data_IF_361642392569
#
_entry.id   IF_361642392569
#
_cell.length_a   1.000
_cell.length_b   1.000
_cell.length_c   1.000
_cell.angle_alpha   90.00
_cell.angle_beta   90.00
_cell.angle_gamma   90.00
#
_symmetry.space_group_name_H-M   'P 1'
#
loop_
_entity.id
_entity.type
_entity.pdbx_description
1 polymer ?
#
# COMPACT_ATOMS: atom_id res chain seq x y z
N UNK A 1 4.73 -6.51 6.49
CA UNK A 1 4.27 -8.25 7.21
C UNK A 1 4.92 -9.21 6.70
N UNK A 2 5.56 -10.16 7.20
CA UNK A 2 5.91 -11.23 6.37
C UNK A 2 4.58 -12.74 7.06
N UNK A 3 3.73 -12.93 6.43
CA UNK A 3 3.17 -14.24 6.83
C UNK A 3 3.91 -16.05 6.87
N UNK A 4 4.94 -15.27 6.17
CA UNK A 4 5.59 -16.88 6.56
C UNK A 4 7.24 -16.41 7.05
N UNK A 5 7.56 -15.56 7.92
CA UNK A 5 8.93 -15.54 8.56
C UNK A 5 9.89 -16.77 8.23
N UNK A 6 11.11 -16.07 8.27
CA UNK A 6 12.20 -17.41 8.73
C UNK A 6 12.29 -17.71 10.61
N UNK A 7 12.40 -18.66 10.44
CA UNK A 7 12.43 -19.40 12.31
C UNK A 7 13.15 -18.55 12.84
N UNK A 8 13.17 -18.10 14.05
CA UNK A 8 14.47 -17.53 14.56
C UNK A 8 13.95 -18.37 15.93
N UNK A 9 15.70 -18.46 16.27
CA UNK A 9 15.78 -19.38 17.77
C UNK A 9 16.07 -18.79 19.15
N UNK A 10 15.66 -17.13 19.11
CA UNK A 10 15.01 -16.78 20.23
C UNK A 10 14.17 -17.08 21.18
N UNK A 11 14.46 -17.18 22.49
CA UNK A 11 13.12 -17.34 22.97
C UNK A 11 12.78 -16.38 24.08
N UNK A 12 13.31 -15.16 23.94
CA UNK A 12 13.13 -14.45 25.33
C UNK A 12 12.27 -13.20 24.38
N UNK A 13 11.72 -13.23 22.77
CA UNK A 13 10.49 -12.07 22.48
C UNK A 13 10.52 -12.90 21.55
N UNK A 14 9.01 -12.89 20.59
CA UNK A 14 8.20 -12.96 19.75
C UNK A 14 8.98 -13.31 18.62
N UNK A 15 8.57 -14.06 17.62
CA UNK A 15 9.23 -13.97 16.08
C UNK A 15 9.16 -12.54 15.36
N UNK A 16 10.25 -12.17 14.78
CA UNK A 16 9.99 -10.34 14.05
C UNK A 16 9.48 -11.30 12.80
N UNK A 17 8.01 -11.15 12.62
CA UNK A 17 7.47 -11.11 11.44
C UNK A 17 7.12 -9.93 10.48
N UNK A 18 7.54 -9.03 11.02
CA UNK A 18 7.92 -7.18 9.91
C UNK A 18 9.19 -6.52 9.39
N UNK A 19 9.16 -6.10 8.72
CA UNK A 19 9.58 -4.36 7.91
C UNK A 19 9.12 -3.88 8.34
N UNK A 20 10.21 -2.41 8.42
CA UNK A 20 9.48 -1.31 8.47
C UNK A 20 9.85 -0.54 6.88
N UNK A 21 9.14 -0.01 6.02
CA UNK A 21 9.42 1.20 5.11
C UNK A 21 9.16 2.26 5.48
N UNK A 22 10.48 3.35 4.96
CA UNK A 22 9.89 4.59 5.22
C UNK A 22 10.19 5.76 4.17
N UNK A 23 8.97 6.67 4.19
CA UNK A 23 8.92 7.31 2.65
C UNK A 23 9.73 8.91 3.51
N UNK A 24 10.85 9.40 3.05
CA UNK A 24 11.55 9.86 3.24
C UNK A 24 11.46 11.53 2.03
N UNK A 25 11.41 12.31 2.41
CA UNK A 25 11.14 13.53 1.22
C UNK A 25 11.90 14.85 1.40
N UNK A 26 12.57 15.32 0.68
CA UNK A 26 13.18 17.02 0.78
C UNK A 26 11.89 18.11 1.13
N UNK A 27 11.23 17.99 0.97
CA UNK A 27 10.00 19.28 0.62
C UNK A 27 9.06 18.60 1.27
N UNK A 28 8.21 19.87 1.85
CA UNK A 28 6.55 19.25 1.80
C UNK A 28 6.27 19.14 0.94
N UNK A 29 5.89 19.27 -0.40
CA UNK A 29 5.55 19.08 -1.58
C UNK A 29 6.15 18.10 -2.48
N UNK A 30 5.76 16.92 -2.90
CA UNK A 30 6.47 16.33 -3.36
C UNK A 30 5.75 15.10 -4.46
N UNK A 31 6.19 14.53 -5.15
CA UNK A 31 5.05 13.74 -6.14
C UNK A 31 5.19 12.19 -5.26
N UNK A 32 3.69 12.18 -5.49
CA UNK A 32 2.78 10.59 -4.79
C UNK A 32 1.99 10.38 -5.58
N UNK A 33 1.75 9.06 -6.49
CA UNK A 33 1.03 8.40 -7.26
C UNK A 33 0.04 8.18 -6.58
N UNK A 34 -0.92 8.35 -5.59
CA UNK A 34 -2.09 7.40 -5.17
C UNK A 34 -2.94 6.21 -5.69
N UNK A 35 -3.03 6.75 -7.02
CA UNK A 35 -4.21 6.28 -7.93
C UNK A 35 -3.58 5.17 -8.56
N UNK A 36 -2.19 4.64 -8.59
CA UNK A 36 -1.26 3.66 -9.45
C UNK A 36 -1.34 2.62 -8.45
N UNK A 37 -1.44 2.83 -7.11
CA UNK A 37 -0.93 1.74 -6.01
C UNK A 37 -2.56 1.57 -5.27
N UNK A 38 -3.89 1.94 -6.09
CA UNK A 38 -5.01 1.71 -5.15
C UNK A 38 -5.09 0.06 -5.44
N UNK A 39 -5.62 -0.37 -4.46
CA UNK A 39 -6.13 -1.78 -4.18
C UNK A 39 -7.55 -2.30 -4.67
N UNK A 40 -7.91 -3.51 -4.78
CA UNK A 40 -9.22 -3.82 -5.28
C UNK A 40 -10.10 -3.39 -3.48
N UNK A 41 -11.22 -2.30 -3.50
CA UNK A 41 -11.91 -2.85 -2.27
C UNK A 41 -12.72 -3.71 -1.96
N UNK A 42 -12.80 -4.93 -0.86
CA UNK A 42 -13.35 -5.82 -0.92
C UNK A 42 -14.79 -5.52 0.12
N UNK A 43 -15.36 -4.05 -0.16
CA UNK A 43 -16.52 -3.86 0.29
C UNK A 43 -17.30 -3.79 -0.95
N UNK A 44 -16.94 -3.79 -2.14
CA UNK A 44 -17.99 -4.01 -3.10
C UNK A 44 -19.19 -4.47 -2.56
N UNK A 45 -19.92 -3.93 -2.72
CA UNK A 45 -21.59 -4.43 -2.68
C UNK A 45 -22.03 -4.22 -1.52
N UNK A 46 -21.50 -4.20 -0.38
CA UNK A 46 -21.86 -4.38 1.13
C UNK A 46 -21.98 -2.85 1.42
N UNK A 47 -22.93 -1.91 0.66
CA UNK A 47 -23.96 -0.59 1.09
C UNK A 47 -24.30 -1.22 1.90
N UNK A 48 -24.44 -1.03 3.17
CA UNK A 48 -24.97 -0.64 4.27
C UNK A 48 -26.37 0.52 3.76
N UNK A 49 -27.72 0.69 2.98
CA UNK A 49 -28.19 1.31 2.76
C UNK A 49 -28.38 2.33 3.57
N UNK A 50 -28.08 3.33 3.93
CA UNK A 50 -28.23 4.77 4.89
C UNK A 50 -30.09 4.67 5.37
N UNK A 51 -29.71 4.19 6.83
CA UNK A 51 -30.69 4.20 7.32
C UNK A 51 -31.77 5.69 6.74
N UNK A 52 -32.59 5.52 6.37
CA UNK A 52 -33.61 6.41 6.02
C UNK A 52 -33.91 7.26 7.46
N UNK A 53 -33.02 8.26 7.58
CA UNK A 53 -33.49 8.70 9.08
C UNK A 53 -34.54 9.67 7.96
N UNK A 54 -35.90 9.59 9.37
CA UNK A 54 -36.61 10.55 9.03
C UNK A 54 -36.51 11.92 9.61
N UNK A 55 -37.13 12.88 8.81
CA UNK A 55 -36.73 14.47 9.11
C UNK A 55 -36.71 14.24 10.52
N UNK A 56 -37.95 14.00 11.44
CA UNK A 56 -37.95 13.97 12.52
C UNK A 56 -36.76 14.16 13.45
N UNK A 57 -35.80 13.15 13.39
CA UNK A 57 -34.26 13.32 14.09
C UNK A 57 -33.46 14.15 14.40
N UNK A 58 -34.29 15.68 13.62
CA UNK A 58 -33.34 16.97 13.48
C UNK A 58 -33.37 18.09 14.64
N UNK A 59 -34.59 17.89 15.18
CA UNK A 59 -34.57 19.06 16.36
C UNK A 59 -33.75 19.15 17.38
N UNK A 60 -32.75 18.61 17.46
CA UNK A 60 -31.73 18.69 18.32
C UNK A 60 -30.29 20.07 17.86
N UNK A 61 -30.48 20.25 16.46
CA UNK A 61 -29.46 21.67 15.97
C UNK A 61 -28.01 20.65 15.79
N UNK A 62 -27.60 19.20 15.66
CA UNK A 62 -26.41 18.52 15.73
C UNK A 62 -26.37 18.44 14.07
N UNK A 63 -26.44 19.08 13.28
CA UNK A 63 -26.33 19.63 12.12
C UNK A 63 -24.92 19.15 11.08
N UNK A 64 -25.37 17.59 11.03
CA UNK A 64 -24.56 16.47 10.41
C UNK A 64 -25.54 16.64 8.89
N UNK A 65 -25.27 17.24 8.43
CA UNK A 65 -25.43 17.28 6.71
C UNK A 65 -25.32 15.88 6.10
N UNK A 66 -26.53 15.54 5.81
CA UNK A 66 -26.33 13.87 5.07
C UNK A 66 -25.59 14.32 3.79
N UNK A 67 -24.33 13.40 3.55
CA UNK A 67 -23.75 13.93 2.77
C UNK A 67 -23.80 13.56 1.20
N UNK A 68 -24.96 14.26 0.51
CA UNK A 68 -25.04 13.89 -0.77
C UNK A 68 -24.02 13.66 -1.64
N UNK A 69 -23.71 11.91 -1.83
CA UNK A 69 -22.19 11.49 -2.52
C UNK A 69 -22.34 10.18 -2.35
N UNK A 70 -22.81 9.36 -1.59
CA UNK A 70 -22.78 7.83 -1.69
C UNK A 70 -23.05 7.11 -2.89
N UNK A 71 -23.35 7.74 -4.08
CA UNK A 71 -23.75 6.96 -5.33
C UNK A 71 -22.79 6.72 -6.24
N UNK A 72 -21.64 6.65 -5.85
CA UNK A 72 -20.14 6.26 -6.59
C UNK A 72 -19.84 5.09 -5.77
N UNK A 73 -19.84 3.80 -7.25
CA UNK A 73 -19.35 2.64 -6.64
C UNK A 73 -17.61 2.73 -6.67
N UNK A 74 -17.44 2.77 -5.47
CA UNK A 74 -15.82 2.63 -5.14
C UNK A 74 -15.15 1.26 -5.45
N UNK A 75 -15.20 1.24 -6.83
CA UNK A 75 -14.37 -0.32 -6.79
C UNK A 75 -12.55 -0.59 -6.61
N UNK A 76 -12.24 0.79 -6.05
CA UNK A 76 -10.67 0.26 -5.41
C UNK A 76 -10.96 1.60 -4.34
N UNK A 77 -10.07 0.81 -3.67
CA UNK A 77 -9.36 2.05 -1.89
C UNK A 77 -8.38 1.86 -2.37
N UNK A 78 -7.36 3.25 -1.03
CA UNK A 78 -6.47 3.24 -1.02
C UNK A 78 -5.27 2.39 -0.44
N UNK A 79 -4.27 2.26 -0.92
CA UNK A 79 -3.93 1.03 -0.30
C UNK A 79 -3.25 1.59 1.19
N UNK A 80 -3.17 0.27 1.84
CA UNK A 80 -3.14 0.61 3.13
C UNK A 80 -1.61 0.37 3.91
N UNK A 81 -1.11 1.03 4.75
CA UNK A 81 -0.14 1.30 5.27
C UNK A 81 0.72 -0.25 5.69
N UNK A 82 -0.33 -1.06 5.95
CA UNK A 82 0.23 -2.31 6.16
C UNK A 82 0.60 -3.33 5.00
N UNK A 83 1.55 -4.17 4.41
CA UNK A 83 1.23 -4.82 3.46
C UNK A 83 1.48 -6.52 3.91
N UNK A 84 0.92 -7.35 3.51
CA UNK A 84 1.48 -8.51 3.48
C UNK A 84 2.11 -9.09 2.25
N UNK A 85 3.31 -9.28 2.49
CA UNK A 85 4.27 -9.90 1.18
C UNK A 85 4.65 -10.79 1.90
N UNK A 86 4.72 -12.50 1.26
CA UNK A 86 5.68 -13.40 1.09
C UNK A 86 6.88 -13.75 1.00
N UNK A 87 7.82 -13.87 1.77
CA UNK A 87 9.07 -14.38 1.62
C UNK A 87 9.06 -15.23 0.03
N UNK A 88 9.70 -14.92 0.21
CA UNK A 88 9.88 -15.98 -1.81
C UNK A 88 11.27 -15.78 -1.48
N UNK A 89 12.31 -17.56 -1.67
CA UNK A 89 13.24 -17.55 -2.02
C UNK A 89 13.76 -17.28 -3.36
N UNK A 90 15.07 -16.87 -3.37
CA UNK A 90 15.60 -16.30 -4.64
C UNK A 90 16.69 -17.58 -5.21
N UNK A 91 16.69 -18.36 -6.41
CA UNK A 91 17.81 -19.25 -6.72
C UNK A 91 19.14 -18.63 -6.76
N UNK A 92 19.33 -17.47 -6.90
CA UNK A 92 20.48 -16.69 -7.15
C UNK A 92 21.55 -16.58 -5.92
N UNK A 93 22.77 -16.34 -6.18
CA UNK A 93 23.60 -16.26 -5.12
C UNK A 93 23.46 -15.29 -4.00
N UNK A 94 22.01 -14.18 -4.07
CA UNK A 94 22.27 -13.48 -3.26
C UNK A 94 21.40 -13.84 -1.73
N UNK A 95 21.78 -13.69 -0.82
CA UNK A 95 21.67 -13.68 0.60
C UNK A 95 20.20 -13.04 0.89
N UNK A 96 20.53 -12.01 0.70
CA UNK A 96 19.29 -10.73 1.55
C UNK A 96 18.43 -9.74 0.04
N UNK A 97 17.31 -10.84 -0.54
CA UNK A 97 16.59 -10.30 -1.56
C UNK A 97 15.59 -9.76 -1.53
N UNK A 98 14.59 -8.80 -1.46
CA UNK A 98 13.20 -8.69 -1.41
C UNK A 98 12.80 -8.86 -2.80
N UNK A 99 11.15 -9.32 -2.72
CA UNK A 99 10.02 -9.54 -3.80
C UNK A 99 9.83 -8.19 -4.71
N UNK A 100 9.78 -8.31 -6.33
CA UNK A 100 9.13 -7.82 -6.97
C UNK A 100 7.79 -6.46 -6.61
N UNK A 101 7.20 -7.75 -5.51
CA UNK A 101 5.67 -7.41 -5.04
C UNK A 101 5.79 -6.27 -3.89
N UNK A 102 6.79 -6.31 -3.37
CA UNK A 102 7.22 -5.38 -2.55
C UNK A 102 7.62 -3.81 -2.98
N UNK A 103 8.70 -3.82 -3.31
CA UNK A 103 8.91 -2.81 -4.35
C UNK A 103 7.99 -2.00 -5.42
N UNK A 104 7.56 -2.72 -6.00
CA UNK A 104 6.54 -1.96 -7.26
C UNK A 104 5.73 -0.82 -6.41
N UNK A 105 5.06 -1.04 -5.52
CA UNK A 105 4.22 0.26 -4.70
C UNK A 105 5.02 1.55 -4.54
N UNK A 106 6.44 1.03 -3.99
CA UNK A 106 7.42 2.32 -4.26
C UNK A 106 7.60 2.67 -5.14
N UNK A 107 7.95 2.15 -6.37
CA UNK A 107 8.47 2.87 -7.53
C UNK A 107 6.62 3.38 -8.33
N UNK A 108 6.51 2.92 -8.24
CA UNK A 108 4.67 2.81 -8.98
C UNK A 108 4.50 4.70 -8.28
N UNK A 109 4.65 4.73 -6.83
CA UNK A 109 3.87 5.84 -6.02
C UNK A 109 4.90 7.26 -5.90
N UNK A 110 6.46 6.70 -6.23
CA UNK A 110 7.44 7.08 -5.81
C UNK A 110 7.68 8.18 -7.60
N UNK A 111 7.70 7.82 -8.22
CA UNK A 111 8.48 8.32 -9.34
C UNK A 111 7.52 8.57 -10.87
N UNK A 112 7.53 9.48 -11.52
CA UNK A 112 6.74 9.62 -12.64
C UNK A 112 7.37 8.79 -13.58
N UNK A 113 6.26 8.50 -14.84
CA UNK A 113 6.65 7.55 -15.89
C UNK A 113 7.78 8.63 -16.79
N UNK A 114 9.09 8.13 -16.65
CA UNK A 114 10.29 8.59 -17.59
C UNK A 114 10.78 9.51 -16.17
N UNK A 115 10.98 9.45 -15.24
CA UNK A 115 11.36 9.74 -14.07
C UNK A 115 13.10 9.03 -13.49
N UNK A 116 13.42 9.12 -12.80
CA UNK A 116 15.12 8.11 -12.50
C UNK A 116 14.72 7.60 -11.11
N UNK A 117 14.94 6.20 -11.06
CA UNK A 117 14.95 5.51 -10.22
C UNK A 117 16.41 5.23 -9.46
N UNK A 118 16.88 5.39 -8.34
CA UNK A 118 18.67 5.27 -7.80
C UNK A 118 18.45 4.24 -6.69
N UNK A 119 18.90 3.01 -7.00
CA UNK A 119 18.97 2.19 -5.78
C UNK A 119 20.76 2.03 -5.63
N UNK A 120 21.14 2.03 -4.26
CA UNK A 120 22.42 2.33 -4.11
C UNK A 120 23.26 1.04 -4.12
N UNK A 121 22.53 -0.12 -3.34
CA UNK A 121 22.31 -1.08 -3.05
C UNK A 121 21.52 -2.44 -3.57
N UNK A 122 21.44 -1.90 -4.80
CA UNK A 122 20.70 -2.75 -5.78
C UNK A 122 20.61 -4.40 -5.54
N UNK A 123 21.93 -4.98 -5.18
CA UNK A 123 21.77 -6.41 -5.05
C UNK A 123 21.69 -7.52 -6.35
N UNK A 124 20.40 -8.00 -6.50
CA UNK A 124 20.08 -8.46 -7.76
C UNK A 124 19.14 -7.48 -8.64
N UNK A 125 19.32 -6.22 -8.43
CA UNK A 125 18.72 -5.40 -9.58
C UNK A 125 17.02 -5.49 -9.56
N UNK A 126 17.03 -6.23 -8.49
CA UNK A 126 15.09 -6.06 -8.08
C UNK A 126 14.21 -4.72 -8.49
N UNK A 127 14.82 -3.80 -8.23
CA UNK A 127 14.37 -2.24 -7.95
C UNK A 127 14.60 -1.99 -9.80
N UNK A 128 15.68 -2.15 -10.31
CA UNK A 128 15.75 -1.61 -11.40
C UNK A 128 15.16 -2.76 -12.85
N UNK A 129 14.51 -4.03 -12.04
CA UNK A 129 13.70 -4.96 -12.85
C UNK A 129 12.11 -4.32 -12.64
N UNK A 130 11.65 -3.54 -11.60
CA UNK A 130 10.38 -2.99 -11.47
C UNK A 130 10.52 -1.97 -12.19
N UNK A 131 11.40 -1.07 -12.78
CA UNK A 131 11.53 0.22 -12.64
C UNK A 131 11.45 0.12 -14.59
N UNK A 132 11.98 -0.85 -15.16
CA UNK A 132 11.80 -1.38 -16.42
C UNK A 132 10.71 -1.61 -16.93
N UNK A 133 9.80 -2.46 -15.96
CA UNK A 133 8.62 -3.00 -16.64
C UNK A 133 7.62 -1.99 -16.40
N UNK A 134 7.89 -0.62 -15.86
CA UNK A 134 6.96 0.43 -15.85
C UNK A 134 6.98 1.27 -16.92
N UNK A 135 8.03 1.39 -17.55
CA UNK A 135 8.27 2.24 -19.03
C UNK A 135 7.42 1.68 -20.23
N UNK A 136 7.22 0.29 -19.88
CA UNK A 136 6.60 -0.25 -21.28
C UNK A 136 4.99 0.06 -21.07
#
# INVERSE_FOLDING_TARGET
HKPNPMPESVKDRPTRAHEQIFLLTKNEKYYYDAESIKTESKTLGTRQTPHKRTTQDWEDGSGLQAHAGFDKEYTKANKRDVWSVPVKSYPGAHFATYSTELIEPCVLAGCPVGGTVLDPFSGAATTGVVACQQEG
#
